data_IF_484209901450
#
_entry.id   IF_484209901450
#
_cell.length_a   1.000
_cell.length_b   1.000
_cell.length_c   1.000
_cell.angle_alpha   90.00
_cell.angle_beta   90.00
_cell.angle_gamma   90.00
#
_symmetry.space_group_name_H-M   'P 1'
#
loop_
_entity.id
_entity.type
_entity.pdbx_description
1 polymer ?
#
# COMPACT_ATOMS: atom_id res chain seq x y z
N UNK A 1 -7.26 9.20 -17.36
CA UNK A 1 -5.79 9.17 -17.87
C UNK A 1 -4.96 10.24 -17.62
N UNK A 2 -5.81 11.25 -18.24
CA UNK A 2 -4.87 12.77 -18.72
C UNK A 2 -5.02 13.48 -16.55
N UNK A 3 -5.86 13.63 -15.94
CA UNK A 3 -5.81 13.80 -14.80
C UNK A 3 -4.70 13.01 -13.90
N UNK A 4 -4.56 11.72 -13.90
CA UNK A 4 -3.14 11.16 -13.32
C UNK A 4 -2.21 11.35 -13.98
N UNK A 5 -1.67 11.90 -15.08
CA UNK A 5 -0.51 12.07 -15.65
C UNK A 5 -0.39 13.31 -15.44
N UNK A 6 -0.79 14.42 -15.17
CA UNK A 6 -0.82 15.41 -15.16
C UNK A 6 -0.71 15.78 -13.21
N UNK A 7 -1.04 14.93 -12.24
CA UNK A 7 -0.66 14.95 -11.16
C UNK A 7 0.47 14.70 -10.76
N UNK A 8 1.08 13.32 -11.45
CA UNK A 8 2.42 12.65 -11.68
C UNK A 8 3.42 13.66 -12.18
N UNK A 9 3.22 14.63 -13.40
CA UNK A 9 4.43 15.46 -13.54
C UNK A 9 4.04 16.82 -12.53
N UNK A 10 3.25 17.04 -11.72
CA UNK A 10 3.16 18.09 -10.44
C UNK A 10 4.07 17.59 -9.74
N UNK A 11 4.41 16.30 -9.27
CA UNK A 11 5.00 15.83 -7.91
C UNK A 11 6.53 16.21 -7.33
N UNK A 12 6.51 16.93 -6.71
CA UNK A 12 7.86 17.35 -6.78
C UNK A 12 9.07 16.60 -6.66
N UNK A 13 9.13 15.11 -6.59
CA UNK A 13 9.82 13.96 -6.08
C UNK A 13 11.01 13.77 -7.25
N UNK A 14 10.13 14.30 -8.78
CA UNK A 14 10.21 13.43 -9.76
C UNK A 14 11.17 15.01 -10.69
N UNK A 15 11.93 15.05 -11.54
CA UNK A 15 12.47 15.97 -12.35
C UNK A 15 11.74 15.97 -14.06
N UNK A 16 11.96 14.63 -14.77
CA UNK A 16 11.05 14.41 -16.14
C UNK A 16 10.34 12.82 -15.90
N UNK A 17 9.12 12.81 -15.61
CA UNK A 17 8.63 11.60 -15.27
C UNK A 17 8.08 11.09 -16.35
N UNK A 18 7.88 10.12 -16.92
CA UNK A 18 7.73 9.20 -17.98
C UNK A 18 7.13 8.10 -18.20
N UNK A 19 6.84 7.37 -19.13
CA UNK A 19 6.45 5.30 -19.21
C UNK A 19 5.72 5.50 -18.10
N UNK A 20 4.37 6.21 -17.99
CA UNK A 20 3.02 6.38 -16.87
C UNK A 20 2.33 5.15 -16.76
N UNK A 21 2.28 4.17 -16.67
CA UNK A 21 1.61 3.09 -17.16
C UNK A 21 0.79 2.27 -15.57
N UNK A 22 -0.68 2.28 -16.04
CA UNK A 22 -1.22 1.71 -15.15
C UNK A 22 -0.94 0.19 -14.68
N UNK A 23 -0.69 -0.25 -12.82
CA UNK A 23 -0.59 -1.02 -12.32
C UNK A 23 -1.86 -1.84 -11.66
N UNK A 24 -2.05 -2.71 -12.11
CA UNK A 24 -3.09 -3.78 -11.51
C UNK A 24 -3.16 -3.72 -10.05
N UNK A 25 -4.34 -4.25 -9.72
CA UNK A 25 -4.38 -5.41 -8.42
C UNK A 25 -4.96 -4.32 -6.80
N UNK A 26 -5.19 -3.13 -7.21
CA UNK A 26 -5.90 -1.98 -6.14
C UNK A 26 -6.94 -2.39 -6.02
N UNK A 27 -7.90 -2.35 -5.22
CA UNK A 27 -9.08 -1.96 -4.93
C UNK A 27 -10.04 -1.30 -4.65
N UNK A 28 -8.85 -0.31 -3.70
CA UNK A 28 -8.97 0.95 -3.07
C UNK A 28 -8.14 1.99 -3.62
N UNK A 29 -7.04 1.93 -4.39
CA UNK A 29 -6.11 2.38 -4.67
C UNK A 29 -5.98 2.37 -6.58
N UNK A 30 -5.55 3.75 -6.50
CA UNK A 30 -5.06 3.81 -8.14
C UNK A 30 -3.55 3.34 -7.67
N UNK A 31 -2.98 2.29 -8.77
CA UNK A 31 -1.74 2.59 -8.70
C UNK A 31 -1.21 2.46 -10.17
N UNK A 32 0.51 3.46 -10.65
CA UNK A 32 0.63 3.18 -11.81
C UNK A 32 2.48 2.88 -11.06
N UNK A 33 3.32 2.65 -12.38
CA UNK A 33 4.21 2.89 -12.44
C UNK A 33 5.12 4.16 -13.39
N UNK A 34 6.07 4.60 -12.98
CA UNK A 34 6.64 5.57 -13.16
C UNK A 34 8.40 5.72 -13.36
N UNK A 35 8.75 5.68 -14.15
CA UNK A 35 10.05 5.94 -14.65
C UNK A 35 10.64 7.63 -14.68
N UNK A 36 11.29 7.70 -14.03
CA UNK A 36 12.48 8.98 -13.74
C UNK A 36 13.58 8.81 -13.74
N UNK A 37 14.68 9.68 -13.99
CA UNK A 37 16.07 9.11 -14.05
C UNK A 37 16.22 8.03 -14.01
N UNK A 38 16.06 6.95 -14.70
CA UNK A 38 16.35 5.76 -15.53
C UNK A 38 15.83 4.78 -14.14
N UNK A 39 15.36 5.63 -13.13
CA UNK A 39 14.45 4.85 -11.83
C UNK A 39 13.10 4.37 -12.54
N UNK A 40 12.38 3.05 -11.63
CA UNK A 40 11.31 3.13 -11.94
C UNK A 40 10.40 3.25 -10.31
N UNK A 41 9.42 3.54 -10.26
CA UNK A 41 8.47 3.94 -9.00
C UNK A 41 7.22 3.48 -8.94
N UNK A 42 7.19 3.32 -8.31
CA UNK A 42 5.43 3.01 -8.16
C UNK A 42 4.66 4.50 -7.22
N UNK A 43 4.08 4.51 -7.94
CA UNK A 43 2.86 6.02 -7.30
C UNK A 43 1.52 5.09 -7.03
N UNK A 44 1.61 5.76 -6.14
CA UNK A 44 -0.09 4.81 -5.18
C UNK A 44 -0.87 6.03 -4.95
N UNK A 45 -1.96 6.37 -5.26
CA UNK A 45 -3.27 7.30 -5.47
C UNK A 45 -4.55 6.95 -4.90
N UNK A 46 -5.01 7.53 -3.55
CA UNK A 46 -6.28 7.07 -3.09
C UNK A 46 -6.37 7.99 -2.02
N UNK A 47 -7.55 7.72 -1.65
CA UNK A 47 -8.27 9.01 -0.71
C UNK A 47 -8.14 7.87 0.85
N UNK A 48 -9.10 8.44 2.06
CA UNK A 48 -9.17 7.92 3.33
C UNK A 48 -10.48 7.63 3.18
N UNK A 49 -10.87 6.06 3.27
CA UNK A 49 -12.01 4.92 3.93
C UNK A 49 -11.96 4.90 4.98
N UNK A 50 -12.84 5.88 5.49
CA UNK A 50 -13.06 5.41 7.11
C UNK A 50 -13.98 4.64 7.54
N UNK A 51 -14.94 4.28 6.92
CA UNK A 51 -15.76 3.27 6.91
C UNK A 51 -15.15 1.46 6.94
N UNK A 52 -14.09 1.58 6.00
CA UNK A 52 -13.00 0.52 5.81
C UNK A 52 -11.94 0.12 6.60
N UNK A 53 -11.76 1.65 7.53
CA UNK A 53 -10.29 1.58 8.23
C UNK A 53 -9.42 1.92 7.22
N UNK A 54 -9.61 2.24 6.65
CA UNK A 54 -8.86 2.65 5.00
C UNK A 54 -7.91 3.89 5.28
N UNK A 55 -7.12 4.81 6.27
CA UNK A 55 -6.41 5.90 6.54
C UNK A 55 -5.08 5.90 5.72
N UNK A 56 -4.71 6.97 5.10
CA UNK A 56 -3.42 7.49 4.27
C UNK A 56 -2.07 7.58 5.20
N UNK A 57 -2.55 8.17 6.56
CA UNK A 57 -1.45 8.23 7.34
C UNK A 57 -0.92 7.13 7.87
N UNK A 58 -1.65 6.00 8.46
CA UNK A 58 -1.78 4.58 8.85
C UNK A 58 -1.11 4.22 7.51
N UNK A 59 -1.36 3.78 6.76
CA UNK A 59 -0.42 3.37 5.41
C UNK A 59 0.76 3.96 4.98
N UNK A 60 1.32 4.95 5.40
CA UNK A 60 2.44 5.70 5.63
C UNK A 60 3.37 5.04 6.99
N UNK A 61 2.51 5.53 8.00
CA UNK A 61 3.54 4.86 8.90
C UNK A 61 3.52 3.37 9.17
N UNK A 62 3.07 2.80 8.55
CA UNK A 62 3.24 1.35 8.54
C UNK A 62 4.39 0.68 7.23
N UNK A 63 4.19 1.49 6.08
CA UNK A 63 4.94 1.41 5.03
C UNK A 63 6.48 1.47 5.15
N UNK A 64 6.59 2.55 6.25
CA UNK A 64 7.82 3.20 6.75
C UNK A 64 8.61 2.42 7.65
N UNK A 65 7.81 1.66 8.36
CA UNK A 65 8.37 0.74 9.66
C UNK A 65 8.71 -0.91 8.85
N UNK A 66 7.78 -1.24 7.67
CA UNK A 66 7.87 -2.22 7.35
C UNK A 66 9.46 -2.19 6.26
N UNK A 67 9.69 -0.77 5.89
CA UNK A 67 10.60 -0.82 4.64
C UNK A 67 12.11 -0.89 5.89
N UNK A 68 11.78 -0.32 7.18
CA UNK A 68 12.91 -0.40 8.19
C UNK A 68 13.09 -1.49 8.83
N UNK A 69 12.06 -2.55 8.83
CA UNK A 69 11.96 -3.81 9.18
C UNK A 69 12.81 -5.09 7.74
N UNK A 70 12.74 -4.24 6.59
CA UNK A 70 13.21 -4.99 5.07
C UNK A 70 12.53 -5.78 5.08
N UNK A 71 11.00 -5.84 5.08
CA UNK A 71 9.96 -6.17 4.05
C UNK A 71 9.31 -5.54 2.84
N UNK A 72 9.02 -4.30 3.23
CA UNK A 72 8.73 -3.11 2.07
C UNK A 72 9.47 -2.80 1.10
N UNK A 73 9.20 -2.10 -0.11
CA UNK A 73 10.24 -1.00 -0.80
C UNK A 73 9.92 0.92 -0.08
N UNK A 74 11.02 1.05 -0.33
CA UNK A 74 11.26 2.44 0.27
C UNK A 74 10.07 3.69 -0.09
N UNK A 75 9.90 4.23 0.90
CA UNK A 75 8.80 5.12 0.91
C UNK A 75 9.91 6.21 -0.04
N UNK A 76 9.91 6.76 -1.39
CA UNK A 76 10.25 7.89 -1.85
C UNK A 76 10.08 9.79 -1.00
N UNK A 77 8.54 9.15 -1.72
CA UNK A 77 7.70 10.57 -1.28
C UNK A 77 6.30 10.74 -0.91
N UNK A 78 5.57 11.22 -0.07
CA UNK A 78 4.32 11.31 0.35
C UNK A 78 3.49 12.61 0.11
N UNK A 79 2.22 12.59 -0.43
CA UNK A 79 1.41 13.66 -0.05
C UNK A 79 0.05 13.35 0.50
N UNK A 80 -1.00 13.94 1.06
CA UNK A 80 -2.04 14.03 1.15
C UNK A 80 -2.93 13.04 0.01
N UNK A 81 -3.28 11.65 0.12
CA UNK A 81 -3.79 11.18 -0.66
C UNK A 81 -2.75 10.37 -1.86
N UNK A 82 -1.60 10.57 -1.71
CA UNK A 82 -0.27 9.74 -2.29
C UNK A 82 0.90 9.41 -1.52
N UNK A 83 1.32 8.20 -2.49
CA UNK A 83 2.53 7.58 -1.68
C UNK A 83 3.34 6.71 -3.16
N UNK A 84 4.40 7.28 -3.20
CA UNK A 84 5.62 7.08 -4.09
C UNK A 84 6.54 6.04 -3.56
N UNK A 85 7.08 5.08 -3.64
CA UNK A 85 7.84 3.74 -3.27
C UNK A 85 8.80 3.55 -4.55
N UNK A 86 9.99 2.61 -3.66
CA UNK A 86 10.31 2.38 -5.00
C UNK A 86 10.29 1.04 -5.53
N UNK A 87 10.36 0.96 -6.86
CA UNK A 87 9.83 0.05 -7.49
C UNK A 87 10.64 -1.52 -6.92
N UNK A 88 9.77 -2.71 -6.59
CA UNK A 88 10.71 -3.63 -6.40
C UNK A 88 10.29 -4.83 -7.91
N UNK A 89 11.70 -4.84 -8.51
CA UNK A 89 11.37 -6.05 -9.91
C UNK A 89 10.76 -7.41 -9.00
N UNK A 90 9.78 -8.00 -9.59
CA UNK A 90 9.64 -9.27 -8.84
C UNK A 90 8.08 -9.38 -9.73
N UNK A 91 7.81 -11.02 -9.29
CA UNK A 91 6.43 -11.38 -9.65
C UNK A 91 5.10 -11.41 -8.29
N UNK A 92 3.65 -11.26 -8.96
CA UNK A 92 3.00 -11.20 -8.02
C UNK A 92 2.80 -12.78 -7.67
N UNK A 93 2.46 -13.52 -6.05
CA UNK A 93 2.22 -14.76 -6.31
C UNK A 93 0.74 -14.66 -6.26
N UNK A 94 0.59 -15.82 -7.54
CA UNK A 94 -0.91 -16.59 -7.54
C UNK A 94 -1.64 -17.48 -6.38
N UNK A 95 -2.49 -17.90 -6.79
CA UNK A 95 -2.82 -18.99 -5.99
C UNK A 95 -2.35 -20.40 -5.86
N UNK A 96 -1.77 -20.58 -7.21
CA UNK A 96 -0.71 -21.70 -7.17
C UNK A 96 0.66 -21.88 -6.71
N UNK A 97 0.66 -20.85 -6.81
CA UNK A 97 2.40 -20.09 -6.94
C UNK A 97 2.66 -20.25 -4.68
N UNK A 98 1.41 -19.66 -4.23
CA UNK A 98 1.47 -19.59 -3.02
C UNK A 98 1.14 -20.55 -2.50
N UNK A 99 0.34 -22.02 -2.93
CA UNK A 99 0.50 -23.32 -2.14
C UNK A 99 2.20 -24.34 -2.63
N UNK A 100 2.46 -23.79 -3.51
CA UNK A 100 3.78 -24.67 -3.04
C UNK A 100 5.23 -24.68 -1.95
N UNK A 101 5.29 -25.85 -1.56
CA UNK A 101 5.88 -25.65 -0.05
C UNK A 101 6.64 -24.58 0.32
N UNK A 102 7.97 -24.59 -1.29
CA UNK A 102 8.80 -23.18 -1.33
C UNK A 102 8.59 -21.94 -1.01
N UNK A 103 7.35 -21.48 -1.58
CA UNK A 103 6.76 -20.23 -1.80
C UNK A 103 5.87 -20.35 -0.06
N UNK A 104 5.68 -20.97 0.27
CA UNK A 104 4.63 -20.98 1.67
C UNK A 104 5.71 -21.31 2.78
N UNK A 105 6.51 -21.47 2.68
CA UNK A 105 7.30 -21.49 4.01
C UNK A 105 8.38 -19.79 3.67
N UNK A 106 8.76 -19.32 2.72
CA UNK A 106 8.94 -18.50 2.25
C UNK A 106 7.81 -16.88 2.61
N UNK A 107 6.87 -17.42 2.42
CA UNK A 107 5.73 -16.33 3.01
C UNK A 107 5.18 -16.62 4.36
N UNK A 108 5.42 -17.58 5.26
CA UNK A 108 5.49 -18.01 6.95
C UNK A 108 6.36 -17.18 7.11
N UNK A 109 7.59 -17.62 6.63
CA UNK A 109 9.12 -16.49 7.46
C UNK A 109 8.59 -15.01 7.28
N UNK A 110 7.95 -14.80 6.38
CA UNK A 110 7.75 -13.39 6.02
C UNK A 110 6.74 -12.64 7.08
N UNK A 111 5.81 -13.03 7.41
CA UNK A 111 4.21 -12.82 7.92
C UNK A 111 5.19 -13.09 9.52
N UNK A 112 5.78 -14.13 10.00
CA UNK A 112 6.13 -14.26 11.21
C UNK A 112 7.47 -13.19 11.54
N UNK A 113 8.24 -12.48 10.53
CA UNK A 113 8.89 -11.54 10.82
C UNK A 113 8.16 -10.37 11.04
N UNK A 114 7.04 -9.98 10.19
CA UNK A 114 6.44 -8.80 10.29
C UNK A 114 5.88 -8.79 11.63
N UNK A 115 5.14 -9.62 12.51
CA UNK A 115 4.51 -9.99 13.65
C UNK A 115 5.43 -9.57 14.51
N UNK A 116 6.85 -10.18 15.00
CA UNK A 116 7.63 -10.17 15.52
C UNK A 116 8.31 -8.43 15.64
N UNK A 117 8.40 -8.29 14.78
CA UNK A 117 9.24 -6.62 14.20
C UNK A 117 8.69 -5.55 14.04
N UNK A 118 7.62 -5.79 13.40
CA UNK A 118 7.28 -4.03 13.18
C UNK A 118 6.97 -3.59 14.10
N UNK A 119 6.58 -4.02 15.24
CA UNK A 119 6.02 -3.01 16.54
C UNK A 119 7.45 -2.44 17.02
N UNK A 120 8.62 -2.52 16.53
CA UNK A 120 9.73 -1.84 17.05
C UNK A 120 10.00 -0.98 16.00
N UNK A 121 9.66 -0.81 14.98
CA UNK A 121 9.80 0.91 13.96
C UNK A 121 8.48 1.04 14.12
N UNK A 122 7.36 1.26 14.21
CA UNK A 122 6.36 2.22 14.99
C UNK A 122 6.84 3.70 15.64
N UNK A 123 6.46 4.73 15.48
CA UNK A 123 6.92 5.78 15.84
C UNK A 123 5.88 6.61 16.21
N UNK A 124 4.36 6.46 15.93
CA UNK A 124 3.32 6.93 16.27
C UNK A 124 2.01 5.85 16.33
N UNK A 125 0.87 6.39 16.85
CA UNK A 125 -0.26 5.27 17.04
C UNK A 125 -0.86 4.82 15.53
N UNK A 126 -1.30 3.77 15.70
CA UNK A 126 -1.61 3.10 14.64
C UNK A 126 -2.91 2.63 14.75
N UNK A 127 -3.77 2.63 13.33
CA UNK A 127 -5.01 1.96 13.53
C UNK A 127 -4.96 0.19 13.28
N UNK A 128 -5.12 -0.70 14.06
CA UNK A 128 -5.35 -2.16 13.65
C UNK A 128 -6.90 -2.62 13.24
N UNK A 129 -6.63 -3.31 12.32
CA UNK A 129 -7.84 -3.69 11.85
C UNK A 129 -7.88 -4.79 12.52
N UNK A 130 -9.24 -4.45 13.63
CA UNK A 130 -9.56 -5.57 14.46
C UNK A 130 -11.01 -5.67 13.98
N UNK A 131 -11.34 -7.39 12.81
CA UNK A 131 -12.24 -7.42 12.93
C UNK A 131 -13.90 -7.79 13.32
N UNK A 132 -13.80 -8.02 14.68
CA UNK A 132 -14.94 -7.75 15.07
C UNK A 132 -15.72 -6.37 15.51
N UNK A 133 -14.96 -5.18 15.36
CA UNK A 133 -15.14 -3.71 15.67
C UNK A 133 -15.84 -3.55 13.72
N UNK A 134 -14.96 -3.64 12.75
CA UNK A 134 -15.29 -3.31 11.48
C UNK A 134 -16.81 -4.12 11.38
N UNK A 135 -16.73 -5.50 11.52
CA UNK A 135 -18.17 -6.45 11.18
C UNK A 135 -19.50 -5.68 12.08
N UNK A 136 -19.70 -5.25 13.09
CA UNK A 136 -20.05 -4.49 13.97
C UNK A 136 -20.20 -3.15 12.89
N UNK A 137 -19.45 -2.32 13.02
CA UNK A 137 -19.61 -1.42 12.32
C UNK A 137 -20.42 -1.15 10.55
N UNK A 138 -19.88 -2.46 10.19
CA UNK A 138 -20.87 -2.98 8.74
C UNK A 138 -22.39 -3.57 9.18
N UNK A 139 -22.19 -3.94 10.18
CA UNK A 139 -23.88 -4.50 10.68
C UNK A 139 -24.68 -3.10 11.03
N UNK A 140 -23.90 -1.94 11.61
CA UNK A 140 -24.97 -1.04 11.87
C UNK A 140 -24.90 0.06 10.64
N UNK A 141 -24.43 0.02 9.44
CA UNK A 141 -24.59 1.09 8.53
C UNK A 141 -25.60 0.37 7.56
N UNK A 142 -25.29 -1.22 8.11
CA UNK A 142 -26.74 -2.17 6.94
C UNK A 142 -27.63 -1.29 7.49
N UNK A 143 -28.26 -1.33 8.71
CA UNK A 143 -28.99 -1.61 9.61
C UNK A 143 -29.66 0.26 9.37
N UNK A 144 -29.38 1.15 8.68
CA UNK A 144 -29.66 2.73 8.56
C UNK A 144 -30.00 2.21 6.96
N UNK A 145 -29.79 1.63 6.25
CA UNK A 145 -30.53 1.27 4.59
C UNK A 145 -31.81 0.54 4.65
N UNK A 146 -32.40 -0.03 5.78
CA UNK A 146 -33.37 -0.63 6.02
C UNK A 146 -34.80 0.41 6.41
N UNK A 147 -34.50 1.27 6.77
CA UNK A 147 -35.86 2.05 7.74
C UNK A 147 -35.93 3.46 6.75
#
# INVERSE_FOLDING_TARGET
>A
MSDITELIMGLPCFKAPSNITPLGGGITNTNVTVVDDDCQYVVRIGRDIAEHGVMRWNELALSQAAYQLGISPKVIYHDTGILVLEFIDGCTFDETAVRQSENLIRVISLVAKTHRGIGKFLNSPILTFWPFQINQTYMSLSLIHIS
#
